data_IF_874750411727
#
_entry.id   IF_874750411727
#
_cell.length_a   1.000
_cell.length_b   1.000
_cell.length_c   1.000
_cell.angle_alpha   90.00
_cell.angle_beta   90.00
_cell.angle_gamma   90.00
#
_symmetry.space_group_name_H-M   'P 1'
#
loop_
_entity.id
_entity.type
_entity.pdbx_description
1 polymer ?
#
# COMPACT_ATOMS: atom_id res chain seq x y z
N UNK A 1 -4.71 2.83 -23.02
CA UNK A 1 -3.88 3.51 -21.82
C UNK A 1 -2.51 2.77 -21.19
N UNK A 2 -1.84 3.79 -21.35
CA UNK A 2 -0.23 3.65 -21.48
C UNK A 2 0.32 3.12 -20.30
N UNK A 3 0.87 1.88 -20.06
CA UNK A 3 1.75 1.27 -18.95
C UNK A 3 2.53 2.16 -18.60
N UNK A 4 3.69 3.75 -19.08
CA UNK A 4 4.17 4.18 -18.67
C UNK A 4 4.04 5.14 -17.20
N UNK A 5 2.58 4.94 -17.46
CA UNK A 5 1.53 6.25 -16.48
C UNK A 5 1.64 5.58 -15.34
N UNK A 6 0.99 3.92 -15.11
CA UNK A 6 1.43 3.71 -13.92
C UNK A 6 2.65 2.91 -12.84
N UNK A 7 3.70 3.28 -13.63
CA UNK A 7 5.05 2.75 -13.19
C UNK A 7 5.42 4.14 -12.03
N UNK A 8 4.97 5.24 -12.89
CA UNK A 8 5.54 6.85 -12.55
C UNK A 8 4.46 6.61 -11.06
N UNK A 9 3.03 6.37 -11.27
CA UNK A 9 1.93 6.09 -10.11
C UNK A 9 2.69 5.27 -8.71
N UNK A 10 3.01 4.15 -8.89
CA UNK A 10 3.35 3.60 -7.92
C UNK A 10 4.97 3.84 -7.24
N UNK A 11 5.70 5.04 -8.21
CA UNK A 11 7.01 5.54 -7.98
C UNK A 11 6.24 6.61 -6.72
N UNK A 12 6.34 7.11 -7.09
CA UNK A 12 5.09 8.24 -6.46
C UNK A 12 4.86 8.46 -5.37
N UNK A 13 3.81 7.60 -5.04
CA UNK A 13 3.39 6.66 -3.94
C UNK A 13 4.17 6.07 -3.43
N UNK A 14 5.25 5.43 -3.32
CA UNK A 14 6.21 4.63 -2.57
C UNK A 14 7.03 6.08 -2.40
N UNK A 15 7.03 6.81 -2.69
CA UNK A 15 8.33 7.99 -2.39
C UNK A 15 7.09 8.87 -1.22
N UNK A 16 5.84 9.14 -1.58
CA UNK A 16 5.25 10.49 -0.96
C UNK A 16 4.10 9.86 0.16
N UNK A 17 3.89 8.64 0.29
CA UNK A 17 2.49 7.75 0.72
C UNK A 17 3.11 8.03 2.39
N UNK A 18 2.23 8.40 3.07
CA UNK A 18 2.30 9.12 4.98
C UNK A 18 0.88 8.46 5.64
N UNK A 19 0.97 8.56 6.92
CA UNK A 19 0.32 7.98 7.62
C UNK A 19 0.48 7.93 8.94
N UNK A 20 -0.79 8.86 9.90
CA UNK A 20 -1.05 8.94 11.10
C UNK A 20 -0.47 7.84 11.84
N UNK A 21 -0.11 7.99 13.63
CA UNK A 21 0.09 6.83 14.40
C UNK A 21 -0.71 5.99 14.24
N UNK A 22 -1.98 6.54 14.37
CA UNK A 22 -3.49 5.54 14.63
C UNK A 22 -3.30 4.93 13.10
N UNK A 23 -3.07 5.66 11.95
CA UNK A 23 -3.14 4.59 10.85
C UNK A 23 -2.22 3.45 10.94
N UNK A 24 -0.42 3.64 11.34
CA UNK A 24 -0.17 2.97 11.16
C UNK A 24 0.08 1.65 12.55
N UNK A 25 -1.12 1.68 13.70
CA UNK A 25 -1.11 1.04 14.73
C UNK A 25 -2.48 -0.06 13.73
N UNK A 26 -3.18 0.59 13.39
CA UNK A 26 -4.04 -0.37 12.33
C UNK A 26 -3.23 -1.18 11.56
N UNK A 27 -2.43 -0.44 10.43
CA UNK A 27 -1.97 -1.48 9.80
C UNK A 27 -1.39 -2.45 10.09
N UNK A 28 -0.20 -1.83 11.14
CA UNK A 28 0.59 -3.25 11.35
C UNK A 28 -0.23 -4.38 12.50
N UNK A 29 -1.39 -3.98 13.01
CA UNK A 29 -2.54 -5.21 13.43
C UNK A 29 -3.70 -5.97 12.23
N UNK A 30 -3.75 -5.37 11.30
CA UNK A 30 -4.27 -5.86 10.13
C UNK A 30 -2.67 -7.16 9.04
N UNK A 31 -2.07 -6.64 9.12
CA UNK A 31 -0.62 -7.05 8.41
C UNK A 31 -0.25 -8.29 9.85
N UNK A 32 -0.52 -8.12 10.86
CA UNK A 32 0.44 -9.02 11.88
C UNK A 32 1.63 -8.78 12.19
N UNK A 33 1.90 -7.41 12.39
CA UNK A 33 3.54 -6.56 12.40
C UNK A 33 3.82 -5.89 13.43
N UNK A 34 2.60 -5.86 14.21
CA UNK A 34 2.55 -5.05 15.59
C UNK A 34 3.76 -5.24 16.39
N UNK A 35 5.04 -6.13 16.13
CA UNK A 35 6.21 -5.85 16.64
C UNK A 35 7.23 -4.60 16.06
N UNK A 36 6.48 -4.44 14.77
CA UNK A 36 7.03 -3.22 13.82
C UNK A 36 7.15 -1.68 14.41
N UNK A 37 8.69 -1.21 14.22
CA UNK A 37 8.33 0.11 14.72
C UNK A 37 7.97 0.71 13.13
N UNK A 38 7.80 2.22 14.05
CA UNK A 38 6.83 3.10 12.60
C UNK A 38 7.74 2.92 11.07
N UNK A 39 9.27 3.40 11.51
CA UNK A 39 10.02 3.38 10.59
C UNK A 39 10.35 1.78 9.92
N UNK A 40 9.93 0.86 10.62
CA UNK A 40 9.93 -0.07 9.64
C UNK A 40 8.96 -0.55 8.92
N UNK A 41 7.45 0.22 9.31
CA UNK A 41 6.52 -0.17 8.86
C UNK A 41 6.16 0.55 7.32
N UNK A 42 7.16 1.70 7.53
CA UNK A 42 7.09 2.55 6.60
C UNK A 42 7.72 1.74 5.71
N UNK A 43 9.19 1.35 5.88
CA UNK A 43 9.81 0.58 4.93
C UNK A 43 9.09 -0.35 3.74
N UNK A 44 8.97 -1.51 5.27
CA UNK A 44 8.07 -2.44 4.76
C UNK A 44 6.66 -2.14 3.30
N UNK A 45 5.86 -1.24 4.04
CA UNK A 45 4.50 -0.27 3.18
C UNK A 45 5.57 -0.19 1.88
N UNK A 46 6.57 0.39 1.86
CA UNK A 46 7.51 0.94 0.41
C UNK A 46 7.62 -0.29 -0.43
N UNK A 47 8.35 -1.37 0.46
CA UNK A 47 8.52 -2.28 -0.10
C UNK A 47 7.07 -2.93 -0.92
N UNK A 48 6.13 -3.38 -0.21
CA UNK A 48 5.30 -3.62 -0.96
C UNK A 48 4.68 -3.10 -2.34
N UNK A 49 4.52 -1.72 -2.13
CA UNK A 49 4.05 -0.39 -3.13
C UNK A 49 4.99 -0.69 -4.57
N UNK A 50 6.55 -1.23 -4.06
CA UNK A 50 7.03 -0.79 -4.96
C UNK A 50 7.01 -2.85 -5.73
N UNK A 51 6.85 -3.32 -5.28
CA UNK A 51 6.72 -4.84 -5.40
C UNK A 51 5.41 -4.92 -6.12
N UNK A 52 4.66 -4.30 -6.27
CA UNK A 52 3.15 -4.38 -6.31
C UNK A 52 3.51 -4.32 -8.38
N UNK A 53 3.00 -5.65 -9.04
CA UNK A 53 2.85 -5.81 -10.18
C UNK A 53 1.94 -4.46 -10.67
N UNK A 54 1.76 -3.50 -11.90
CA UNK A 54 1.03 -2.72 -12.37
C UNK A 54 -0.55 -3.29 -12.60
N UNK A 55 -0.46 -4.64 -13.08
CA UNK A 55 -1.82 -5.51 -13.91
C UNK A 55 -2.63 -5.82 -12.37
N UNK A 56 -2.08 -5.00 -11.33
CA UNK A 56 -2.53 -5.69 -9.29
C UNK A 56 -2.67 -4.25 -8.94
N UNK A 57 -3.02 -2.97 -9.71
CA UNK A 57 -3.21 -1.84 -9.38
C UNK A 57 -4.04 -1.18 -10.00
N UNK A 58 -5.76 -1.23 -8.89
CA UNK A 58 -6.60 -0.75 -9.43
C UNK A 58 -7.29 0.34 -9.32
N UNK A 59 -7.72 1.49 -9.68
CA UNK A 59 -7.96 2.60 -9.47
C UNK A 59 -9.69 2.51 -9.54
N UNK A 60 -10.21 3.24 -8.40
CA UNK A 60 -12.03 3.30 -8.29
C UNK A 60 -11.90 4.42 -7.31
N UNK A 61 -12.93 5.46 -8.02
CA UNK A 61 -12.80 6.52 -7.17
C UNK A 61 -11.72 7.36 -6.67
N UNK A 62 -11.82 7.55 -5.32
CA UNK A 62 -10.93 7.99 -4.48
C UNK A 62 -9.60 7.39 -3.93
N UNK A 63 -9.57 6.26 -4.40
CA UNK A 63 -8.45 5.22 -3.79
C UNK A 63 -7.96 4.15 -4.71
N UNK A 64 -6.80 4.08 -5.12
CA UNK A 64 -6.27 2.76 -5.49
C UNK A 64 -5.79 1.45 -4.39
N UNK A 65 -5.40 1.00 -5.08
CA UNK A 65 -5.63 -0.69 -4.48
C UNK A 65 -4.42 -1.91 -5.10
N UNK A 66 -3.47 -1.89 -4.02
CA UNK A 66 -2.30 -2.63 -4.59
C UNK A 66 -2.58 -4.11 -3.74
N UNK A 67 -2.96 -4.71 -4.47
CA UNK A 67 -2.40 -6.58 -4.58
C UNK A 67 -1.07 -7.24 -4.65
N UNK A 68 -1.13 -7.41 -3.90
CA UNK A 68 0.51 -7.90 -4.23
C UNK A 68 1.12 -9.06 -3.15
N UNK A 69 0.56 -10.44 -4.01
CA UNK A 69 0.88 -11.74 -3.50
C UNK A 69 2.36 -12.04 -3.37
N UNK A 70 2.87 -11.60 -3.57
CA UNK A 70 4.32 -11.67 -2.84
C UNK A 70 4.38 -11.51 -1.53
N UNK A 71 3.46 -10.60 -0.92
CA UNK A 71 3.37 -10.02 0.70
C UNK A 71 2.46 -10.41 1.27
N UNK A 72 1.72 -11.26 -0.02
CA UNK A 72 0.25 -11.18 1.05
C UNK A 72 -0.89 -10.41 1.07
N UNK A 73 -0.56 -9.00 1.11
CA UNK A 73 -0.99 -8.27 0.82
C UNK A 73 -2.16 -6.95 0.04
N UNK A 74 -2.74 -6.87 0.54
CA UNK A 74 -3.65 -5.77 -0.04
C UNK A 74 -3.60 -4.27 0.30
N UNK A 75 -2.95 -3.45 -0.27
CA UNK A 75 -3.04 -1.67 0.63
C UNK A 75 -4.39 -1.35 -0.30
N UNK A 76 -4.80 -0.59 0.31
CA UNK A 76 -6.48 0.98 -0.27
C UNK A 76 -5.51 2.10 0.23
N UNK A 77 -5.00 2.82 -0.95
CA UNK A 77 -4.10 3.80 -0.96
C UNK A 77 -5.35 5.35 -1.34
N UNK A 78 -5.30 6.34 -0.62
CA UNK A 78 -5.97 7.43 -1.35
C UNK A 78 -5.58 8.00 -2.44
N UNK A 79 -6.07 8.05 -3.54
CA UNK A 79 -5.28 8.86 -4.57
C UNK A 79 -4.90 10.49 -4.74
N UNK A 80 -5.26 11.13 -3.72
CA UNK A 80 -4.70 12.82 -3.53
C UNK A 80 -3.94 12.63 -2.28
N UNK A 81 -4.03 11.97 -1.46
CA UNK A 81 -3.31 12.25 -0.32
C UNK A 81 -2.24 11.38 -0.23
N UNK A 82 -2.10 10.05 -0.84
CA UNK A 82 -1.44 8.98 -0.81
C UNK A 82 -1.21 8.17 0.63
N UNK A 83 -2.28 8.97 1.33
CA UNK A 83 -2.52 7.73 2.97
C UNK A 83 -3.31 6.34 2.64
N UNK A 84 -2.20 5.71 2.97
CA UNK A 84 -3.03 4.37 3.29
C UNK A 84 -3.95 4.33 4.28
N UNK A 85 -5.18 3.95 3.73
CA UNK A 85 -6.22 3.96 4.86
C UNK A 85 -6.25 2.43 5.28
N UNK A 86 -5.81 1.59 4.30
CA UNK A 86 -6.31 0.40 4.95
C UNK A 86 -4.79 -0.65 4.33
N UNK A 87 -4.33 -1.68 4.97
CA UNK A 87 -3.80 -2.49 4.56
C UNK A 87 -3.76 -3.61 5.32
N UNK A 88 -3.82 -5.47 4.44
CA UNK A 88 -4.61 -6.13 5.41
C UNK A 88 -4.29 -7.15 4.51
N UNK A 89 -3.87 -8.53 4.70
CA UNK A 89 -3.59 -9.82 4.73
C UNK A 89 -5.03 -10.30 3.30
N UNK A 90 -4.19 -10.96 2.22
CA UNK A 90 -5.02 -11.43 0.80
C UNK A 90 -5.62 -12.65 2.09
N UNK A 91 -7.12 -12.31 2.14
CA UNK A 91 -7.62 -13.72 2.43
C UNK A 91 -8.60 -14.18 1.78
N UNK A 92 -8.47 -15.17 1.04
CA UNK A 92 -9.20 -16.35 0.43
C UNK A 92 -10.98 -16.86 1.45
N UNK A 93 -11.99 -15.71 1.06
CA UNK A 93 -12.43 -15.95 1.68
C UNK A 93 -13.42 -17.20 0.55
#
# INVERSE_FOLDING_TARGET
MDKKMDEGLRTTIADQFKNTQLGFMRIKKNLGITHFSDIETEKFLKRIILATPIAAIESKGKNHYFTCSAFNAVLTINANSFTIITAKKITND
#
